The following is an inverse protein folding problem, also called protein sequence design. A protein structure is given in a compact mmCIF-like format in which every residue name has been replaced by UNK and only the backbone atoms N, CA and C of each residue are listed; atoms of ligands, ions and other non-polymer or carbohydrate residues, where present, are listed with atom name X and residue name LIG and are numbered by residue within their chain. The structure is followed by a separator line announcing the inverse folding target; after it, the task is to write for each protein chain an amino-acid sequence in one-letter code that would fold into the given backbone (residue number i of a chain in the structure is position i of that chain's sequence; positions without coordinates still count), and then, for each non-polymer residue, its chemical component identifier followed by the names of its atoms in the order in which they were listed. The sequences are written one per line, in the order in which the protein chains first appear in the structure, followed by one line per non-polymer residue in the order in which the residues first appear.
data_IF_390372484645
#
_entry.id   IF_390372484645
#
_cell.length_a   1.000
_cell.length_b   1.000
_cell.length_c   1.000
_cell.angle_alpha   90.00
_cell.angle_beta   90.00
_cell.angle_gamma   90.00
#
_symmetry.space_group_name_H-M   'P 1'
#
loop_
_entity.id
_entity.type
_entity.pdbx_description
1 polymer ?
#
# COMPACT_ATOMS: atom_id res chain seq x y z
N UNK A 1 -12.34 30.79 -10.34
CA UNK A 1 -11.05 30.26 -9.35
C UNK A 1 -10.21 28.96 -10.03
N UNK A 2 -9.56 28.66 -10.86
CA UNK A 2 -8.49 27.31 -11.44
C UNK A 2 -7.70 26.92 -10.67
N UNK A 3 -8.00 26.64 -9.30
CA UNK A 3 -6.34 26.79 -8.72
C UNK A 3 -6.05 25.39 -9.00
N UNK A 4 -4.75 25.50 -9.44
CA UNK A 4 -3.73 24.79 -10.49
C UNK A 4 -3.74 23.32 -10.05
N UNK A 5 -4.65 22.56 -10.47
CA UNK A 5 -5.00 21.01 -9.97
C UNK A 5 -3.83 20.27 -10.08
N UNK A 6 -2.71 20.58 -10.84
CA UNK A 6 -1.80 20.06 -10.93
C UNK A 6 -0.39 20.36 -9.59
N UNK A 7 -0.71 21.33 -9.23
CA UNK A 7 -0.10 21.55 -7.65
C UNK A 7 -0.22 21.35 -6.76
N UNK A 8 -1.96 20.80 -6.10
CA UNK A 8 -2.39 19.75 -4.93
C UNK A 8 -2.29 18.72 -5.39
N UNK A 9 -1.80 18.15 -6.73
CA UNK A 9 -1.84 17.02 -7.08
C UNK A 9 -0.33 16.87 -6.64
N UNK A 10 0.60 17.55 -7.27
CA UNK A 10 2.05 17.53 -6.66
C UNK A 10 2.26 17.72 -5.33
N UNK A 11 1.97 17.99 -4.64
CA UNK A 11 1.93 18.31 -2.97
C UNK A 11 1.36 17.14 -2.35
N UNK A 12 0.15 15.92 -2.74
CA UNK A 12 -0.12 15.04 -2.42
C UNK A 12 0.63 14.14 -2.79
N UNK A 13 1.71 13.76 -3.86
CA UNK A 13 2.96 12.96 -4.30
C UNK A 13 3.99 13.19 -3.78
N UNK A 14 4.04 14.54 -3.20
CA UNK A 14 5.56 14.59 -2.47
C UNK A 14 4.92 13.91 -0.99
N UNK A 15 4.08 14.33 -0.14
CA UNK A 15 3.41 13.82 0.80
C UNK A 15 3.55 12.21 1.04
N UNK A 16 2.82 11.75 0.01
CA UNK A 16 2.75 10.20 -0.21
C UNK A 16 4.57 9.77 -0.20
N UNK A 17 5.23 10.30 -0.95
CA UNK A 17 6.90 10.31 -1.52
C UNK A 17 7.12 10.57 -0.21
N UNK A 18 7.61 11.16 1.11
CA UNK A 18 7.83 11.19 2.24
C UNK A 18 7.68 10.46 2.72
N UNK A 19 6.21 9.92 3.15
CA UNK A 19 5.82 8.65 3.80
C UNK A 19 6.69 7.54 3.52
N UNK A 20 6.79 6.83 2.29
CA UNK A 20 7.16 5.62 1.65
C UNK A 20 8.69 6.03 2.09
N UNK A 21 10.16 7.06 2.10
CA UNK A 21 10.72 7.36 2.80
C UNK A 21 10.96 7.21 3.96
N UNK A 22 9.98 7.73 5.31
CA UNK A 22 9.71 7.46 6.27
C UNK A 22 9.70 5.90 6.73
N UNK A 23 8.82 4.97 5.95
CA UNK A 23 8.87 3.35 6.06
C UNK A 23 9.31 2.38 5.54
N UNK A 24 10.53 3.22 4.84
CA UNK A 24 11.72 2.51 4.26
C UNK A 24 12.95 2.87 5.83
N UNK A 25 12.67 4.25 6.36
CA UNK A 25 14.07 4.18 7.21
C UNK A 25 13.55 3.65 8.64
N UNK A 26 12.15 2.94 8.75
CA UNK A 26 12.04 2.56 9.86
C UNK A 26 10.40 2.52 10.66
N UNK A 27 9.83 3.31 10.58
CA UNK A 27 8.28 3.90 10.95
C UNK A 27 7.33 3.46 9.79
N UNK A 28 7.44 1.84 10.03
CA UNK A 28 6.13 1.12 9.80
C UNK A 28 4.89 1.15 10.89
N UNK A 29 3.61 1.52 10.42
CA UNK A 29 2.42 0.88 11.91
C UNK A 29 2.52 0.19 12.56
N UNK A 30 3.19 -0.61 12.35
CA UNK A 30 3.88 -2.35 12.55
C UNK A 30 5.06 -2.43 12.32
N UNK A 31 5.70 -2.73 13.53
CA UNK A 31 7.25 -3.16 13.46
C UNK A 31 7.41 -4.28 12.79
N UNK A 32 8.05 -4.68 11.74
CA UNK A 32 8.13 -5.87 10.82
C UNK A 32 9.51 -6.19 10.58
N UNK A 33 10.30 -7.24 10.65
CA UNK A 33 11.48 -7.29 10.81
C UNK A 33 12.61 -7.81 9.32
N UNK A 34 11.81 -8.58 8.32
CA UNK A 34 11.84 -8.98 7.19
C UNK A 34 11.50 -8.73 6.38
N UNK A 35 11.75 -8.52 5.21
CA UNK A 35 11.02 -7.94 4.24
C UNK A 35 10.94 -8.98 2.59
N UNK A 36 10.43 -9.10 1.74
CA UNK A 36 10.11 -7.94 1.37
C UNK A 36 8.68 -7.54 1.69
N UNK A 37 8.07 -6.09 1.58
CA UNK A 37 7.19 -5.46 1.76
C UNK A 37 6.07 -4.81 0.41
N UNK A 38 5.31 -5.07 0.71
CA UNK A 38 4.60 -4.63 -0.48
C UNK A 38 3.02 -3.18 0.23
N UNK A 39 3.40 -2.12 -0.25
CA UNK A 39 2.62 -0.78 0.42
C UNK A 39 2.38 -0.34 -0.99
N UNK A 40 1.06 0.08 -0.65
CA UNK A 40 -0.19 1.22 -1.39
C UNK A 40 -0.44 2.07 -0.32
N UNK A 41 -0.08 3.83 -1.38
CA UNK A 41 -0.58 4.93 -0.29
C UNK A 41 -1.16 5.54 -1.00
N UNK A 42 -2.42 5.76 -0.69
CA UNK A 42 -3.35 6.96 -1.65
C UNK A 42 -3.80 8.24 -0.42
N UNK A 43 -3.63 8.94 -0.98
CA UNK A 43 -4.19 10.57 -0.66
C UNK A 43 -5.18 11.47 -1.21
N UNK A 44 -6.07 12.00 -0.52
CA UNK A 44 -6.74 12.64 -1.70
C UNK A 44 -5.78 14.24 -2.25
N UNK A 45 -6.02 14.74 -3.30
CA UNK A 45 -5.43 15.66 -3.29
C UNK A 45 -6.20 16.76 -3.34
N UNK A 46 -6.05 17.77 -1.98
CA UNK A 46 -6.40 19.07 -1.65
C UNK A 46 -5.03 20.02 -1.64
N UNK A 47 -5.89 21.25 -1.37
CA UNK A 47 -4.68 22.37 -1.37
C UNK A 47 -3.94 22.23 0.12
N UNK A 48 -2.70 21.83 -0.04
CA UNK A 48 -1.52 21.65 1.55
C UNK A 48 -2.66 22.76 2.72
N UNK A 49 -3.08 21.88 3.43
CA UNK A 49 -4.01 22.62 5.07
C UNK A 49 -5.12 21.89 4.75
N UNK A 50 -5.70 21.95 3.90
CA UNK A 50 -6.91 21.44 3.93
C UNK A 50 -7.77 20.11 3.90
N UNK A 51 -6.92 19.12 4.29
CA UNK A 51 -7.33 17.66 4.62
C UNK A 51 -7.48 17.76 6.09
N UNK A 52 -8.30 18.17 7.18
CA UNK A 52 -8.84 18.29 8.07
C UNK A 52 -9.88 17.15 8.58
N UNK A 53 -10.11 16.01 7.92
CA UNK A 53 -11.28 15.21 8.36
C UNK A 53 -11.14 15.16 9.65
N UNK A 54 -13.04 14.92 9.97
CA UNK A 54 -13.12 14.72 11.06
C UNK A 54 -12.45 13.67 12.08
N UNK A 55 -12.58 13.50 13.04
CA UNK A 55 -11.62 11.99 13.50
C UNK A 55 -12.46 11.32 13.40
N UNK A 56 -13.89 11.41 13.33
CA UNK A 56 -15.25 10.58 13.20
C UNK A 56 -15.23 9.91 11.74
N UNK A 57 -14.51 10.72 10.32
CA UNK A 57 -14.74 10.42 9.57
C UNK A 57 -13.20 9.42 8.76
N UNK A 58 -12.60 10.12 9.70
CA UNK A 58 -10.76 9.00 9.69
C UNK A 58 -10.97 7.24 10.66
N UNK A 59 -12.08 7.57 11.87
CA UNK A 59 -12.09 6.51 11.90
C UNK A 59 -13.29 5.58 11.09
N UNK A 60 -14.26 6.22 10.55
CA UNK A 60 -15.02 5.31 9.44
C UNK A 60 -14.52 5.21 8.26
N UNK A 61 -13.43 5.65 7.99
CA UNK A 61 -12.46 5.58 6.52
C UNK A 61 -11.55 4.07 7.34
N UNK A 62 -11.60 4.05 8.39
CA UNK A 62 -10.40 3.20 8.74
C UNK A 62 -11.18 1.69 8.84
N UNK A 63 -12.52 2.04 9.97
CA UNK A 63 -13.41 0.41 9.86
C UNK A 63 -13.73 0.10 7.77
N UNK A 64 -14.29 1.39 7.44
CA UNK A 64 -14.45 0.74 5.73
C UNK A 64 -12.76 0.09 5.39
N UNK A 65 -11.66 0.69 5.72
CA UNK A 65 -10.41 -0.46 5.08
C UNK A 65 -10.48 -1.96 5.81
N UNK A 66 -11.15 -1.52 6.94
CA UNK A 66 -10.91 -3.22 7.61
C UNK A 66 -11.47 -4.46 6.61
N UNK A 67 -12.16 -4.08 5.67
CA UNK A 67 -12.61 -4.91 4.63
C UNK A 67 -11.78 -5.50 3.79
N UNK A 68 -10.93 -4.91 3.16
CA UNK A 68 -9.41 -5.07 2.44
C UNK A 68 -9.06 -6.14 2.84
N UNK A 69 -8.35 -7.53 1.90
CA UNK A 69 -7.38 -8.66 2.49
C UNK A 69 -6.15 -8.14 1.85
N UNK A 70 -5.57 -7.44 2.07
CA UNK A 70 -4.41 -7.26 1.58
C UNK A 70 -3.67 -8.50 1.41
N UNK A 71 -3.08 -8.68 0.12
CA UNK A 71 -2.30 -10.13 0.18
C UNK A 71 -3.61 -11.44 0.42
N UNK A 72 -4.89 -11.15 0.07
CA UNK A 72 -5.34 -12.29 0.66
C UNK A 72 -5.91 -12.74 2.43
N UNK A 73 -4.94 -11.74 3.40
CA UNK A 73 -5.35 -11.68 4.47
C UNK A 73 -6.58 -10.67 5.33
N UNK A 74 -6.96 -11.63 6.51
CA UNK A 74 -8.44 -11.14 6.67
C UNK A 74 -7.63 -10.51 7.95
N UNK A 75 -8.24 -9.43 7.87
CA UNK A 75 -8.25 -7.69 8.99
C UNK A 75 -8.87 -8.38 10.40
N UNK A 76 -8.27 -8.50 11.54
CA UNK A 76 -8.69 -8.68 12.59
C UNK A 76 -9.89 -7.38 13.27
N UNK A 77 -10.86 -7.62 13.70
CA UNK A 77 -11.81 -6.98 14.10
C UNK A 77 -11.29 -6.27 15.97
N UNK A 78 -10.50 -7.18 16.53
CA UNK A 78 -9.94 -6.88 17.60
C UNK A 78 -8.27 -6.24 17.38
N UNK A 79 -7.93 -5.91 17.61
CA UNK A 79 -6.59 -5.48 17.88
C UNK A 79 -5.46 -5.89 18.62
N UNK A 80 -6.22 -6.60 20.03
CA UNK A 80 -5.18 -6.95 20.68
C UNK A 80 -5.21 -8.33 20.80
N UNK A 81 -3.85 -8.22 19.59
CA UNK A 81 -2.47 -9.26 20.35
C UNK A 81 -2.01 -9.11 21.36
N UNK A 82 -0.85 -10.37 21.95
CA UNK A 82 -0.80 -10.53 23.06
C UNK A 82 0.38 -9.28 23.30
N UNK A 83 -0.08 -8.50 23.81
CA UNK A 83 0.99 -7.14 23.77
C UNK A 83 1.16 -5.93 22.84
N UNK A 84 0.61 -6.67 21.95
CA UNK A 84 0.71 -5.63 20.97
C UNK A 84 -0.62 -4.21 21.00
N UNK A 85 -0.72 -3.53 21.18
CA UNK A 85 -1.76 -2.57 20.65
C UNK A 85 -1.51 -1.71 19.27
N UNK A 86 -2.10 -1.25 18.26
CA UNK A 86 -2.09 -1.14 17.13
C UNK A 86 -1.84 0.80 17.32
N UNK A 87 -2.01 1.57 16.84
CA UNK A 87 -1.66 3.11 16.77
C UNK A 87 -3.42 2.90 15.96
N UNK A 88 -3.97 3.91 16.60
CA UNK A 88 -5.74 4.44 16.44
C UNK A 88 -5.90 4.31 15.12
N UNK A 89 -6.84 3.85 14.49
CA UNK A 89 -7.68 3.84 12.68
C UNK A 89 -6.03 2.99 12.48
N UNK A 90 -5.80 1.92 13.09
CA UNK A 90 -4.97 0.93 12.07
C UNK A 90 -5.45 -1.01 12.31
N UNK A 91 -5.91 -1.53 11.59
CA UNK A 91 -6.22 -2.83 11.42
C UNK A 91 -4.78 -3.92 10.83
N UNK A 92 -5.24 -5.06 11.70
CA UNK A 92 -3.79 -5.96 11.54
C UNK A 92 -4.60 -7.41 11.16
N UNK A 93 -4.12 -8.17 10.13
CA UNK A 93 -3.96 -9.17 10.14
C UNK A 93 -3.98 -9.77 11.54
N UNK A 94 -4.76 -10.80 11.98
CA UNK A 94 -4.79 -12.06 12.64
C UNK A 94 -3.37 -12.81 13.55
N UNK A 95 -2.88 -12.92 12.60
CA UNK A 95 -1.38 -13.53 12.87
C UNK A 95 -0.22 -12.19 13.68
N UNK A 96 0.53 -12.75 14.78
CA UNK A 96 1.62 -13.11 14.74
C UNK A 96 2.16 -13.98 15.79
N UNK A 97 1.84 -15.51 15.92
CA UNK A 97 2.60 -16.42 16.59
C UNK A 97 3.28 -17.48 15.85
N UNK A 98 4.54 -16.65 15.64
CA UNK A 98 5.42 -18.00 15.04
C UNK A 98 6.75 -17.16 14.34
N UNK A 99 7.61 -17.84 14.22
CA UNK A 99 8.88 -17.29 13.32
C UNK A 99 8.91 -16.89 11.73
N UNK A 100 7.30 -16.97 11.28
CA UNK A 100 7.18 -16.91 9.60
C UNK A 100 6.58 -15.21 10.05
N UNK A 101 7.45 -14.30 9.16
CA UNK A 101 7.37 -12.98 8.65
C UNK A 101 6.15 -12.71 7.41
N UNK A 102 4.88 -13.34 7.97
CA UNK A 102 3.31 -12.93 7.31
C UNK A 102 2.49 -12.28 7.98
N UNK A 103 2.33 -10.95 7.59
CA UNK A 103 1.68 -10.19 7.93
C UNK A 103 0.57 -9.14 6.99
N UNK A 104 -0.28 -8.42 7.56
CA UNK A 104 -0.93 -7.21 6.56
C UNK A 104 -1.44 -6.32 7.91
N UNK A 105 -1.78 -4.83 7.22
CA UNK A 105 -2.12 -3.77 8.29
C UNK A 105 -3.03 -3.13 7.01
N UNK A 106 -3.71 -2.44 7.64
CA UNK A 106 -4.26 -0.73 6.84
C UNK A 106 -4.39 0.01 7.84
N UNK A 107 -4.33 1.23 7.46
CA UNK A 107 -4.09 2.34 8.29
C UNK A 107 -4.44 3.68 7.72
N UNK A 108 -5.58 4.44 8.27
CA UNK A 108 -5.70 6.05 8.08
C UNK A 108 -5.49 6.88 9.21
N UNK A 109 -4.26 8.09 8.50
CA UNK A 109 -4.16 8.99 9.23
C UNK A 109 -4.58 9.76 9.56
N UNK A 110 -4.50 10.63 10.75
CA UNK A 110 -5.38 12.11 10.69
C UNK A 110 -5.59 12.68 9.67
N UNK A 111 -4.39 12.88 8.45
CA UNK A 111 -4.59 14.11 7.51
C UNK A 111 -5.53 12.68 5.92
N UNK A 112 -6.03 11.58 6.88
CA UNK A 112 -6.57 11.32 5.79
C UNK A 112 -5.90 10.11 4.24
N UNK A 113 -4.33 10.07 4.74
CA UNK A 113 -3.60 9.07 4.21
C UNK A 113 -4.11 7.82 4.22
N UNK A 114 -4.76 7.15 3.44
CA UNK A 114 -4.91 5.87 3.33
C UNK A 114 -3.13 4.81 3.50
N UNK A 115 -2.88 4.03 3.99
CA UNK A 115 -2.25 2.51 3.73
C UNK A 115 -2.45 1.57 3.75
N UNK A 116 -2.29 0.81 2.48
CA UNK A 116 -2.72 -0.95 2.67
C UNK A 116 -1.35 -1.69 2.52
N UNK A 117 -0.67 -2.56 3.35
CA UNK A 117 0.55 -3.20 3.54
C UNK A 117 0.26 -4.15 3.80
N UNK A 118 1.06 -5.55 2.91
CA UNK A 118 1.66 -6.54 3.59
C UNK A 118 2.33 -7.41 3.30
N UNK A 119 2.76 -8.16 4.21
CA UNK A 119 3.85 -8.81 3.81
C UNK A 119 3.97 -10.37 2.89
N UNK A 120 4.88 -11.10 3.20
CA UNK A 120 4.51 -12.62 2.37
C UNK A 120 4.22 -12.42 0.86
N UNK A 121 5.71 -11.66 0.14
CA UNK A 121 5.66 -11.50 -1.58
C UNK A 121 6.27 -12.61 -2.02
N UNK A 122 7.49 -13.16 -1.03
CA UNK A 122 8.47 -14.30 -1.45
C UNK A 122 8.06 -15.63 -1.49
N UNK A 123 8.08 -16.72 -2.16
CA UNK A 123 8.34 -18.09 -2.08
C UNK A 123 9.02 -18.39 -0.71
N UNK A 124 8.62 -20.01 -0.84
CA UNK A 124 9.43 -20.97 0.46
C UNK A 124 11.14 -20.91 0.26
N UNK A 125 11.78 -20.25 -0.67
CA UNK A 125 12.95 -20.25 -0.92
C UNK A 125 13.59 -18.96 -0.95
N UNK A 126 12.30 -18.10 -0.14
CA UNK A 126 12.88 -16.48 -0.48
C UNK A 126 13.31 -15.55 -1.83
N UNK A 127 12.51 -16.55 -2.44
CA UNK A 127 12.89 -15.54 -3.74
C UNK A 127 10.94 -15.05 -4.23
N UNK A 128 11.28 -14.05 -4.84
CA UNK A 128 10.84 -13.38 -5.30
C UNK A 128 10.55 -13.73 -6.73
N UNK A 129 9.27 -14.42 -6.82
CA UNK A 129 8.51 -14.75 -7.87
C UNK A 129 7.11 -14.15 -8.98
N UNK A 130 6.73 -13.33 -7.82
CA UNK A 130 5.85 -12.21 -8.38
C UNK A 130 5.37 -11.35 -7.23
N UNK A 131 3.95 -10.20 -7.16
CA UNK A 131 3.57 -9.78 -5.78
C UNK A 131 2.67 -10.80 -5.33
N UNK A 132 2.86 -11.94 -4.46
CA UNK A 132 1.92 -12.62 -3.94
C UNK A 132 0.59 -12.03 -3.64
N UNK A 133 -0.56 -12.62 -4.44
CA UNK A 133 -2.10 -12.68 -4.16
C UNK A 133 -2.47 -11.94 -4.20
N UNK A 134 -1.62 -10.01 -4.39
CA UNK A 134 -2.09 -8.95 -4.46
C UNK A 134 -2.64 -8.39 -5.49
N UNK A 135 -2.77 -8.67 -6.74
CA UNK A 135 -3.89 -8.71 -7.78
C UNK A 135 -5.06 -9.12 -7.30
N UNK A 136 -5.34 -10.82 -6.95
CA UNK A 136 -6.60 -11.33 -6.57
C UNK A 136 -7.00 -10.45 -4.93
N UNK A 137 -6.64 -9.51 -4.29
CA UNK A 137 -7.29 -9.65 -2.96
C UNK A 137 -7.27 -7.93 -3.52
N UNK A 138 -7.16 -7.51 -4.52
CA UNK A 138 -7.24 -5.80 -5.24
C UNK A 138 -8.35 -6.05 -5.95
N UNK A 139 -8.76 -7.41 -6.63
CA UNK A 139 -9.78 -7.82 -7.30
C UNK A 139 -10.96 -8.04 -6.81
N UNK A 140 -11.12 -8.88 -5.52
CA UNK A 140 -11.88 -9.34 -4.50
C UNK A 140 -12.32 -8.08 -3.59
N UNK A 141 -11.56 -7.24 -3.38
CA UNK A 141 -11.44 -6.62 -1.79
C UNK A 141 -11.03 -5.35 -1.78
N UNK A 142 -9.76 -5.16 -2.02
CA UNK A 142 -8.84 -3.89 -1.92
C UNK A 142 -9.31 -2.95 -2.50
N UNK A 143 -10.01 -3.11 -4.04
CA UNK A 143 -9.86 -1.72 -4.50
C UNK A 143 -11.70 -1.03 -3.57
N UNK A 144 -12.80 -1.96 -3.76
CA UNK A 144 -14.03 -1.57 -2.95
C UNK A 144 -13.37 -0.99 -1.32
N UNK A 145 -12.96 -1.76 -0.91
CA UNK A 145 -12.53 -1.19 0.24
C UNK A 145 -12.25 0.29 0.53
N UNK A 146 -10.56 0.59 -0.42
CA UNK A 146 -10.24 1.68 -0.69
C UNK A 146 -11.01 3.28 -0.99
N UNK A 147 -12.08 3.22 -2.33
CA UNK A 147 -12.99 3.66 -2.63
C UNK A 147 -13.94 4.07 -1.34
N UNK A 148 -14.48 3.28 -0.98
CA UNK A 148 -15.34 3.44 0.12
C UNK A 148 -14.64 3.68 1.69
N UNK A 149 -13.16 3.42 1.56
CA UNK A 149 -12.33 4.74 3.00
C UNK A 149 -12.93 6.15 2.30
N UNK A 150 -12.64 6.23 0.72
CA UNK A 150 -12.57 7.69 0.49
C UNK A 150 -13.84 8.12 0.69
N UNK A 151 -15.02 7.59 0.33
CA UNK A 151 -16.42 8.33 0.51
C UNK A 151 -16.79 8.38 1.85
N UNK A 152 -15.96 7.42 2.95
CA UNK A 152 -16.12 7.94 4.32
C UNK A 152 -15.69 9.07 4.85
N UNK A 153 -14.31 9.66 3.99
CA UNK A 153 -13.08 10.66 3.99
C UNK A 153 -13.95 11.65 3.84
N UNK A 154 -15.48 11.64 2.80
CA UNK A 154 -15.87 12.63 2.20
C UNK A 154 -15.56 13.37 0.46
N UNK A 155 -13.87 12.46 0.15
CA UNK A 155 -13.66 13.01 -0.73
C UNK A 155 -14.59 13.03 -1.98
N UNK A 156 -14.10 13.95 -3.09
CA UNK A 156 -15.27 14.01 -4.43
C UNK A 156 -14.16 14.47 -5.19
N UNK A 157 -13.38 14.80 -4.55
CA UNK A 157 -11.81 15.27 -6.18
C UNK A 157 -10.83 14.23 -5.69
N UNK A 158 -9.78 14.36 -6.65
CA UNK A 158 -8.50 13.79 -7.07
C UNK A 158 -8.13 13.03 -6.01
N UNK A 159 -7.49 11.65 -6.11
CA UNK A 159 -6.70 11.32 -5.53
C UNK A 159 -5.53 10.63 -5.59
N UNK A 160 -4.58 10.53 -5.72
CA UNK A 160 -2.83 10.46 -5.56
C UNK A 160 -2.84 8.95 -5.05
N UNK A 161 -1.95 7.71 -5.80
CA UNK A 161 -2.06 6.97 -5.15
C UNK A 161 -0.73 6.46 -5.98
N UNK A 162 0.16 5.45 -4.80
CA UNK A 162 1.62 4.70 -5.20
C UNK A 162 1.24 3.39 -4.82
N UNK A 163 2.39 2.61 -5.30
CA UNK A 163 2.94 1.60 -4.71
C UNK A 163 4.03 1.17 -4.37
N UNK A 164 4.92 0.18 -3.65
CA UNK A 164 6.01 0.11 -3.29
C UNK A 164 6.34 -1.29 -2.86
N UNK A 165 7.70 -1.68 -3.13
CA UNK A 165 8.26 -3.16 -2.49
C UNK A 165 9.40 -2.57 -1.52
N UNK A 166 9.42 -2.92 -0.22
CA UNK A 166 10.45 -2.19 0.26
C UNK A 166 11.17 -3.22 1.04
N UNK A 167 12.73 -3.54 1.43
CA UNK A 167 13.11 -4.32 2.16
C UNK A 167 13.73 -5.48 1.30
N UNK A 168 13.88 -4.71 -0.44
CA UNK A 168 14.18 -5.76 -1.55
C UNK A 168 15.74 -5.78 -1.82
N UNK A 169 16.46 -5.23 -0.83
CA UNK A 169 18.04 -5.34 -0.30
C UNK A 169 18.16 -7.15 -0.64
N UNK A 170 19.12 -7.29 -2.16
CA UNK A 170 19.45 -8.72 -1.75
C UNK A 170 18.60 -9.81 -2.23
N UNK A 171 16.93 -9.46 -2.86
CA UNK A 171 16.54 -10.58 -2.54
C UNK A 171 16.49 -10.53 -3.83
N UNK A 172 16.47 -12.37 -4.24
CA UNK A 172 16.19 -13.12 -5.64
C UNK A 172 14.81 -12.84 -6.06
N UNK A 173 15.48 -12.42 -7.72
CA UNK A 173 13.81 -12.46 -8.28
C UNK A 173 13.89 -13.36 -9.72
N UNK A 174 12.57 -14.19 -9.71
CA UNK A 174 12.82 -14.75 -10.59
C UNK A 174 11.24 -14.45 -11.76
N UNK A 175 11.34 -14.66 -12.79
CA UNK A 175 9.98 -14.43 -13.96
C UNK A 175 10.39 -15.07 -14.94
N UNK A 176 9.79 -16.08 -15.04
CA UNK A 176 9.09 -17.21 -16.19
C UNK A 176 8.56 -16.37 -16.99
N UNK A 177 7.64 -15.31 -16.95
CA UNK A 177 7.15 -14.22 -18.02
C UNK A 177 7.97 -13.25 -18.62
N UNK A 178 9.21 -13.67 -18.31
CA UNK A 178 10.37 -12.76 -19.37
C UNK A 178 11.16 -13.89 -20.20
N UNK A 179 11.31 -13.19 -21.76
CA UNK A 179 12.34 -13.93 -22.16
C UNK A 179 13.85 -13.61 -22.20
N UNK A 180 14.87 -13.95 -22.48
CA UNK A 180 15.27 -15.15 -21.35
C UNK A 180 14.87 -15.15 -20.20
N UNK A 181 14.21 -16.29 -19.30
CA UNK A 181 13.78 -16.45 -18.08
C UNK A 181 14.55 -15.23 -17.32
N UNK A 182 13.83 -14.62 -16.33
CA UNK A 182 14.75 -13.89 -15.59
C UNK A 182 15.42 -14.48 -14.08
N UNK A 183 16.57 -14.46 -13.81
CA UNK A 183 16.91 -15.30 -12.57
C UNK A 183 17.71 -14.13 -12.12
N UNK A 184 17.72 -12.73 -11.08
CA UNK A 184 18.44 -11.94 -10.95
C UNK A 184 18.51 -11.52 -9.67
N UNK A 185 19.12 -10.54 -9.30
CA UNK A 185 19.16 -10.18 -7.65
C UNK A 185 18.99 -8.81 -7.55
N UNK A 186 17.89 -8.13 -6.99
CA UNK A 186 17.53 -7.05 -6.69
C UNK A 186 18.70 -5.65 -5.43
N UNK A 187 19.54 -5.41 -6.51
CA UNK A 187 20.55 -4.43 -5.64
C UNK A 187 20.26 -3.03 -5.05
N UNK A 188 18.73 -2.77 -4.80
CA UNK A 188 18.37 -1.59 -4.32
C UNK A 188 17.53 -2.25 -3.05
N UNK A 189 16.87 -0.99 -2.15
CA UNK A 189 16.40 -1.68 -1.01
C UNK A 189 14.73 -0.82 -0.94
N UNK A 190 14.71 -0.37 -1.89
CA UNK A 190 13.27 -0.62 -2.61
C UNK A 190 13.05 -0.32 -4.09
N UNK A 191 11.96 -0.77 -4.52
CA UNK A 191 11.07 -0.59 -5.59
C UNK A 191 10.05 0.21 -5.77
N UNK A 192 9.65 1.59 -6.22
CA UNK A 192 8.37 2.10 -6.58
C UNK A 192 8.30 2.89 -7.96
N UNK A 193 7.07 2.59 -7.78
CA UNK A 193 6.74 3.58 -9.23
C UNK A 193 5.88 4.80 -8.68
N UNK A 194 6.07 5.96 -9.65
CA UNK A 194 5.68 7.49 -10.01
C UNK A 194 4.14 7.12 -9.31
N UNK A 195 3.81 8.05 -8.64
CA UNK A 195 2.13 8.63 -8.14
C UNK A 195 1.56 8.95 -9.23
N UNK A 196 0.10 8.52 -9.10
CA UNK A 196 -0.78 8.55 -10.15
C UNK A 196 -1.71 9.12 -9.67
N UNK A 197 -1.97 10.34 -10.02
CA UNK A 197 -3.70 11.07 -9.86
C UNK A 197 -4.54 10.31 -10.74
N UNK A 198 -5.89 10.24 -9.87
CA UNK A 198 -6.74 9.80 -10.49
C UNK A 198 -8.39 10.60 -10.13
N UNK A 199 -9.04 11.06 -11.01
CA UNK A 199 -10.01 12.00 -10.94
C UNK A 199 -11.05 11.89 -10.27
N UNK A 200 -11.27 10.71 -9.25
CA UNK A 200 -12.40 10.75 -8.44
C UNK A 200 -12.12 9.41 -8.01
N UNK A 201 -12.72 9.49 -6.12
CA UNK A 201 -12.89 7.70 -6.05
C UNK A 201 -13.60 6.81 -6.99
N UNK A 202 -14.16 7.31 -7.65
CA UNK A 202 -14.83 6.17 -8.55
C UNK A 202 -14.12 5.47 -9.07
N UNK A 203 -12.67 6.03 -9.92
CA UNK A 203 -11.56 5.78 -10.84
C UNK A 203 -10.71 4.90 -10.19
N UNK A 204 -11.00 4.57 -8.88
CA UNK A 204 -9.83 3.87 -7.98
C UNK A 204 -10.59 1.68 -7.99
N UNK A 205 -10.91 1.59 -9.65
CA UNK A 205 -11.40 0.29 -10.17
C UNK A 205 -10.12 -0.71 -10.05
N UNK A 206 -10.52 -2.17 -9.71
CA UNK A 206 -9.95 -2.53 -10.02
C UNK A 206 -8.97 -3.34 -11.48
N UNK A 207 -9.19 -2.09 -12.34
CA UNK A 207 -8.22 -2.47 -13.51
C UNK A 207 -6.90 -1.38 -13.45
N UNK A 208 -7.65 -0.48 -12.79
CA UNK A 208 -6.57 0.26 -12.59
C UNK A 208 -5.60 0.18 -11.51
N UNK A 209 -5.78 -0.16 -11.01
CA UNK A 209 -5.11 -1.01 -9.58
C UNK A 209 -4.07 -1.72 -9.74
N UNK A 210 -4.83 -2.80 -10.63
CA UNK A 210 -3.67 -3.86 -11.39
C UNK A 210 -2.79 -3.04 -12.06
N UNK A 211 -3.08 -1.99 -13.02
CA UNK A 211 -1.96 -1.37 -13.80
C UNK A 211 -1.06 -1.36 -13.22
N UNK A 212 -1.13 -0.90 -11.75
CA UNK A 212 -0.28 0.01 -11.10
C UNK A 212 0.49 -0.82 -10.36
N UNK A 213 -0.03 -2.12 -10.18
CA UNK A 213 0.76 -3.63 -9.60
C UNK A 213 1.49 -4.07 -10.61
N UNK A 214 1.30 -4.14 -11.94
CA UNK A 214 1.77 -4.54 -13.43
C UNK A 214 3.44 -3.72 -13.22
N UNK A 215 2.43 -2.39 -13.40
CA UNK A 215 4.00 -1.32 -13.17
C UNK A 215 4.82 -1.57 -12.27
N UNK A 216 4.80 -1.92 -11.02
CA UNK A 216 5.73 -1.90 -9.69
C UNK A 216 6.44 -3.28 -10.14
N UNK A 217 5.70 -4.58 -10.92
CA UNK A 217 6.14 -5.95 -11.34
C UNK A 217 7.40 -5.85 -12.26
N UNK A 218 6.79 -4.77 -13.15
CA UNK A 218 7.95 -4.25 -14.45
C UNK A 218 9.18 -3.79 -13.78
N UNK A 219 8.79 -2.81 -12.83
CA UNK A 219 9.88 -2.57 -12.50
C UNK A 219 10.79 -2.68 -11.51
N UNK A 220 10.23 -3.86 -10.89
CA UNK A 220 11.38 -5.27 -10.33
C UNK A 220 12.08 -5.95 -11.09
N UNK A 221 11.45 -6.82 -12.29
CA UNK A 221 12.27 -7.38 -12.89
C UNK A 221 12.78 -7.06 -13.63
N UNK A 222 12.92 -5.51 -14.07
CA UNK A 222 14.19 -4.50 -14.99
C UNK A 222 15.05 -4.30 -13.93
N UNK A 223 15.17 -4.07 -12.70
CA UNK A 223 15.91 -3.87 -12.01
C UNK A 223 16.71 -5.16 -11.16
N UNK A 224 16.22 -6.17 -11.34
CA UNK A 224 17.02 -7.41 -10.91
C UNK A 224 17.57 -8.31 -12.30
N UNK A 225 17.27 -7.57 -13.74
CA UNK A 225 18.64 -7.80 -14.61
C UNK A 225 19.69 -7.29 -14.66
#
# INVERSE_FOLDING_TARGET
MTLDSTADDVAAAHLISARLDAMHAGPLQVSVTDGPIFVLLAMASVHAGMLRPLASDCDDAAKALQRARPNGYVLAESTKVSGFTPPPRTFVSDYPDGSAARYAYVHVSERGLVEIVAGELADSRRQLVGLGGIEQSIRKYDALALRTAFDALGVRGRIVVTAALLGTQSIRVRSRETVPELDGILDIPCVRIVPRAFASPAQLEVQNLNLMVGDLWAKVTTRAN
#
